data_IF_440629203881
#
_entry.id   IF_440629203881
#
_cell.length_a   1.000
_cell.length_b   1.000
_cell.length_c   1.000
_cell.angle_alpha   90.00
_cell.angle_beta   90.00
_cell.angle_gamma   90.00
#
_symmetry.space_group_name_H-M   'P 1'
#
loop_
_entity.id
_entity.type
_entity.pdbx_description
1 polymer ?
#
# COMPACT_ATOMS: atom_id res chain seq x y z
N UNK A 1 6.55 24.67 3.55
CA UNK A 1 7.52 23.27 3.23
C UNK A 1 6.88 22.46 2.18
N UNK A 2 7.36 22.25 1.09
CA UNK A 2 6.73 21.44 0.49
C UNK A 2 6.47 20.16 0.53
N UNK A 3 5.91 19.55 -0.08
CA UNK A 3 5.65 17.95 0.40
C UNK A 3 6.72 16.99 -0.96
N UNK A 4 7.81 16.71 -0.60
CA UNK A 4 7.91 15.79 -1.62
C UNK A 4 7.49 15.25 -2.67
N UNK A 5 7.33 15.49 -3.81
CA UNK A 5 6.49 14.90 -5.15
C UNK A 5 6.59 13.72 -5.23
N UNK A 6 6.31 12.76 -5.12
CA UNK A 6 5.98 11.04 -5.32
C UNK A 6 7.02 10.64 -5.97
N UNK A 7 7.66 11.18 -7.38
CA UNK A 7 8.65 10.98 -7.45
C UNK A 7 9.95 10.72 -7.05
N UNK A 8 9.99 11.55 -5.53
CA UNK A 8 11.27 10.89 -4.58
C UNK A 8 10.76 10.00 -3.93
N UNK A 9 10.07 9.10 -3.91
CA UNK A 9 9.79 7.66 -3.49
C UNK A 9 10.59 6.82 -3.50
N UNK A 10 11.46 5.71 -3.50
CA UNK A 10 11.97 4.80 -3.99
C UNK A 10 11.43 3.70 -3.82
N UNK A 11 11.59 2.84 -5.13
CA UNK A 11 10.51 1.34 -5.32
C UNK A 11 11.38 0.42 -4.35
N UNK A 12 10.42 -0.58 -3.78
CA UNK A 12 11.46 -1.64 -3.11
C UNK A 12 10.59 -2.99 -3.85
N UNK A 13 11.63 -3.54 -4.76
CA UNK A 13 11.18 -4.53 -5.46
C UNK A 13 11.84 -6.12 -5.04
N UNK A 14 11.23 -7.01 -5.35
CA UNK A 14 11.46 -8.53 -5.43
C UNK A 14 12.29 -9.11 -6.20
N UNK A 15 13.34 -9.09 -5.80
CA UNK A 15 14.39 -9.95 -6.25
C UNK A 15 14.20 -10.88 -7.20
N UNK A 16 14.76 -11.15 -8.02
CA UNK A 16 14.45 -12.23 -9.61
C UNK A 16 15.70 -13.02 -9.43
N UNK A 17 15.85 -13.72 -8.94
CA UNK A 17 17.79 -14.30 -9.17
C UNK A 17 17.41 -15.57 -10.25
N UNK A 18 16.59 -15.78 -10.89
CA UNK A 18 16.50 -16.44 -12.58
C UNK A 18 15.85 -15.60 -13.40
N UNK A 19 15.67 -14.52 -13.64
CA UNK A 19 15.47 -13.62 -14.46
C UNK A 19 16.06 -12.15 -14.19
N UNK A 20 17.67 -12.30 -14.11
CA UNK A 20 18.11 -10.93 -14.06
C UNK A 20 17.53 -9.82 -14.44
N UNK A 21 16.81 -9.80 -15.71
CA UNK A 21 17.03 -8.68 -16.86
C UNK A 21 15.48 -8.26 -16.00
N UNK A 22 14.55 -9.06 -15.56
CA UNK A 22 12.88 -8.62 -14.80
C UNK A 22 13.56 -7.79 -13.44
N UNK A 23 12.90 -6.62 -13.64
CA UNK A 23 13.00 -5.75 -12.25
C UNK A 23 12.86 -6.38 -10.95
N UNK A 24 11.58 -7.00 -11.31
CA UNK A 24 10.98 -8.15 -10.02
C UNK A 24 9.70 -7.59 -9.75
N UNK A 25 8.64 -8.14 -9.02
CA UNK A 25 7.81 -7.45 -8.65
C UNK A 25 7.78 -6.25 -7.19
N UNK A 26 7.01 -5.47 -7.30
CA UNK A 26 6.97 -4.01 -6.83
C UNK A 26 6.20 -4.75 -5.64
N UNK A 27 7.20 -4.54 -4.70
CA UNK A 27 6.19 -4.91 -3.11
C UNK A 27 6.16 -4.27 -2.29
N UNK A 28 6.68 -2.53 -2.46
CA UNK A 28 6.19 -1.25 -1.54
C UNK A 28 7.24 -0.26 -1.80
N UNK A 29 7.20 0.35 -1.37
CA UNK A 29 7.84 2.05 -1.02
C UNK A 29 8.95 2.49 0.00
N UNK A 30 9.53 2.84 -0.27
CA UNK A 30 10.30 4.14 0.57
C UNK A 30 9.90 5.67 0.68
N UNK A 31 9.50 5.99 1.75
CA UNK A 31 8.75 7.62 1.36
C UNK A 31 9.59 8.29 2.54
N UNK A 32 10.18 9.30 1.70
CA UNK A 32 11.30 10.30 2.93
C UNK A 32 11.09 10.54 3.72
N UNK A 33 12.10 10.96 4.49
CA UNK A 33 11.41 11.62 5.95
C UNK A 33 12.66 12.48 6.14
N UNK A 34 12.31 12.97 7.53
CA UNK A 34 13.43 14.31 8.18
C UNK A 34 14.44 13.66 8.21
N UNK A 35 15.79 14.53 8.49
CA UNK A 35 16.92 13.83 8.98
C UNK A 35 17.44 12.64 8.10
N UNK A 36 17.04 12.42 7.06
CA UNK A 36 17.78 11.39 6.12
C UNK A 36 16.72 9.78 6.40
N UNK A 37 15.65 9.98 7.18
CA UNK A 37 14.96 8.63 7.07
C UNK A 37 14.22 8.07 6.36
N UNK A 38 13.80 7.35 6.14
CA UNK A 38 12.64 6.88 5.17
C UNK A 38 11.29 5.64 6.12
N UNK A 39 10.67 6.14 5.85
CA UNK A 39 9.39 5.39 6.08
C UNK A 39 8.72 4.49 5.20
N UNK A 40 8.78 3.31 5.60
CA UNK A 40 8.19 1.82 4.76
C UNK A 40 6.78 1.80 4.56
N UNK A 41 6.59 1.90 3.24
CA UNK A 41 5.06 1.98 2.58
C UNK A 41 4.79 0.70 2.02
N UNK A 42 3.27 0.60 1.80
CA UNK A 42 2.75 -0.77 0.75
C UNK A 42 3.38 0.46 -0.70
N UNK A 43 2.41 -0.08 -1.78
CA UNK A 43 2.98 -0.07 -3.07
C UNK A 43 1.49 1.47 -3.32
N UNK A 44 0.65 1.38 -1.67
CA UNK A 44 -0.03 2.71 -2.59
C UNK A 44 -0.32 4.05 -1.60
N UNK A 45 1.44 3.55 -0.90
CA UNK A 45 1.95 4.42 -0.04
C UNK A 45 1.49 4.82 1.55
N UNK A 46 0.57 3.71 2.11
CA UNK A 46 0.15 3.51 3.39
C UNK A 46 1.66 2.84 4.46
N UNK A 47 2.00 3.28 5.17
CA UNK A 47 3.08 3.08 6.42
C UNK A 47 2.77 2.11 6.90
N UNK A 48 3.74 1.28 6.88
CA UNK A 48 3.79 -0.59 7.75
C UNK A 48 5.13 0.06 8.89
N UNK A 49 5.41 1.34 9.40
CA UNK A 49 6.14 1.71 10.05
C UNK A 49 6.29 2.87 10.29
N UNK A 50 7.04 3.07 11.60
CA UNK A 50 7.84 4.84 11.45
C UNK A 50 9.02 5.29 10.86
N UNK A 51 9.47 6.56 10.33
CA UNK A 51 10.70 6.56 10.23
C UNK A 51 11.39 5.63 10.55
N UNK A 52 12.65 5.32 9.98
CA UNK A 52 13.86 4.76 10.04
C UNK A 52 15.09 4.67 9.24
N UNK A 53 16.40 4.14 9.48
CA UNK A 53 17.33 4.12 8.31
C UNK A 53 16.90 3.38 6.81
N UNK A 54 17.91 3.70 6.01
CA UNK A 54 16.67 3.32 4.90
C UNK A 54 16.69 1.68 4.62
N UNK A 55 18.31 1.09 4.92
CA UNK A 55 18.13 -0.27 5.35
C UNK A 55 17.37 -1.08 5.96
N UNK A 56 16.80 -0.67 7.46
CA UNK A 56 16.06 -1.06 7.73
C UNK A 56 14.63 -0.95 6.91
N UNK A 57 14.58 0.31 7.09
CA UNK A 57 13.16 0.61 5.98
C UNK A 57 12.44 -0.70 4.86
N UNK A 58 13.80 -0.77 4.28
CA UNK A 58 13.87 -1.83 3.25
C UNK A 58 13.31 -3.38 3.46
N UNK A 59 13.95 -3.47 4.86
CA UNK A 59 13.97 -4.62 5.23
C UNK A 59 12.51 -4.88 5.37
N UNK A 60 11.96 -4.25 5.71
CA UNK A 60 10.62 -4.05 6.51
C UNK A 60 9.33 -4.05 5.28
N UNK A 61 9.45 -3.44 4.42
CA UNK A 61 9.00 -3.47 3.27
C UNK A 61 8.81 -5.02 2.38
N UNK A 62 10.61 -5.08 2.31
CA UNK A 62 10.74 -6.91 1.98
C UNK A 62 9.50 -7.59 2.89
N UNK A 63 9.71 -7.79 4.33
CA UNK A 63 8.62 -8.56 5.12
C UNK A 63 7.35 -8.73 5.23
N UNK A 64 7.07 -7.22 5.13
CA UNK A 64 5.58 -6.97 5.13
C UNK A 64 4.88 -6.72 4.03
N UNK A 65 5.36 -6.07 2.93
CA UNK A 65 4.99 -5.56 1.70
C UNK A 65 4.18 -6.53 1.31
N UNK A 66 4.05 -7.28 0.97
CA UNK A 66 3.21 -9.05 0.48
C UNK A 66 2.21 -9.26 2.07
N UNK A 67 2.88 -9.20 2.93
CA UNK A 67 1.77 -9.72 3.87
C UNK A 67 0.60 -8.92 4.29
N UNK A 68 1.01 -7.87 4.28
CA UNK A 68 -0.04 -7.09 4.20
C UNK A 68 -1.03 -7.28 3.38
N UNK A 69 -1.31 -7.41 2.22
CA UNK A 69 -2.74 -7.55 1.39
C UNK A 69 -3.18 -8.95 2.11
N UNK A 70 -2.81 -9.54 2.92
CA UNK A 70 -3.85 -10.73 3.56
C UNK A 70 -4.44 -10.41 4.54
N UNK A 71 -4.57 -9.01 4.95
CA UNK A 71 -5.05 -8.00 6.14
C UNK A 71 -6.48 -7.32 5.87
N UNK A 72 -7.10 -7.25 6.35
CA UNK A 72 -8.45 -6.40 6.36
C UNK A 72 -7.45 -5.05 6.65
N UNK A 73 -8.53 -4.35 5.58
CA UNK A 73 -7.77 -2.54 5.35
C UNK A 73 -8.94 -1.60 5.53
N UNK A 74 -9.09 -0.62 6.10
CA UNK A 74 -10.11 0.38 6.08
C UNK A 74 -10.11 1.49 4.96
N UNK A 75 -10.99 1.17 4.11
CA UNK A 75 -11.65 2.48 2.91
C UNK A 75 -12.42 3.23 2.90
N UNK A 76 -11.98 4.50 2.52
CA UNK A 76 -12.94 5.57 1.86
C UNK A 76 -12.66 5.55 0.53
N UNK A 77 -14.27 5.29 -0.17
CA UNK A 77 -13.83 6.17 -1.72
C UNK A 77 -14.61 7.31 -1.19
N UNK A 78 -13.83 8.40 -2.15
CA UNK A 78 -14.36 9.82 -2.17
C UNK A 78 -15.63 10.42 -0.87
N UNK A 79 -16.46 10.58 -0.54
CA UNK A 79 -17.33 10.92 0.81
C UNK A 79 -17.85 10.06 1.04
N UNK A 80 -17.96 8.78 1.06
CA UNK A 80 -18.71 7.55 1.66
C UNK A 80 -18.28 7.64 2.78
N UNK A 81 -18.88 6.56 3.33
CA UNK A 81 -18.53 5.91 5.17
C UNK A 81 -16.90 4.61 4.88
N UNK A 82 -16.51 4.70 5.84
CA UNK A 82 -14.99 3.84 6.09
C UNK A 82 -15.99 2.43 6.43
N UNK A 83 -14.92 1.67 5.57
CA UNK A 83 -15.45 0.18 5.67
C UNK A 83 -14.52 -0.80 5.29
N UNK A 84 -14.30 -1.88 6.23
CA UNK A 84 -13.13 -3.06 5.77
C UNK A 84 -13.44 -3.25 4.32
N UNK A 85 -12.46 -3.67 3.73
CA UNK A 85 -12.07 -4.40 2.41
C UNK A 85 -10.94 -5.41 2.26
N UNK A 86 -10.72 -6.34 1.87
CA UNK A 86 -9.52 -7.21 1.57
C UNK A 86 -9.52 -6.71 0.11
N UNK A 87 -7.83 -6.58 -0.32
CA UNK A 87 -6.99 -6.48 -0.96
C UNK A 87 -6.75 -7.03 -2.12
N UNK A 88 -7.51 -7.50 -3.16
CA UNK A 88 -6.87 -8.67 -4.17
C UNK A 88 -6.09 -8.66 -4.90
N UNK A 89 -5.61 -7.12 -5.44
CA UNK A 89 -4.71 -6.68 -6.46
C UNK A 89 -4.09 -5.19 -6.28
N UNK A 90 -3.51 -4.78 -5.86
CA UNK A 90 -2.64 -3.84 -6.30
C UNK A 90 -1.95 -3.30 -7.27
N UNK A 91 -2.25 -2.21 -8.10
CA UNK A 91 -1.49 -1.46 -8.98
C UNK A 91 -0.95 -0.26 -8.64
N UNK A 92 -0.19 0.63 -9.39
CA UNK A 92 0.38 2.02 -8.38
C UNK A 92 -0.91 3.29 -8.76
N UNK A 93 -1.80 2.85 -9.37
CA UNK A 93 -3.04 4.26 -9.60
C UNK A 93 -4.21 3.42 -9.25
N UNK A 94 -4.01 2.09 -8.67
CA UNK A 94 -5.49 1.54 -8.79
C UNK A 94 -5.56 -0.11 -7.84
N UNK A 95 -6.32 -0.52 -7.12
CA UNK A 95 -6.36 -1.36 -6.08
C UNK A 95 -7.53 -1.74 -6.57
N UNK A 96 -8.22 -3.50 -6.83
CA UNK A 96 -8.93 -4.35 -6.58
C UNK A 96 -9.32 -4.78 -5.12
N UNK A 97 -10.42 -4.60 -4.95
CA UNK A 97 -10.62 -5.11 -3.11
C UNK A 97 -11.61 -5.45 -3.52
N UNK A 98 -12.36 -6.44 -2.45
CA UNK A 98 -13.71 -6.93 -1.84
C UNK A 98 -13.95 -6.81 -0.78
N UNK A 99 -15.22 -5.57 -0.71
CA UNK A 99 -15.50 -4.99 0.63
C UNK A 99 -15.79 -6.20 1.55
N UNK A 100 -15.81 -6.07 3.23
CA UNK A 100 -15.57 -7.25 4.38
C UNK A 100 -17.86 -6.96 4.76
N UNK A 101 -18.29 -6.92 3.95
CA UNK A 101 -19.73 -6.57 4.22
C UNK A 101 -20.70 -7.83 3.56
N UNK A 102 -21.01 -8.83 4.14
CA UNK A 102 -22.18 -9.77 3.48
C UNK A 102 -23.32 -9.07 3.27
N UNK A 103 -23.64 -7.83 3.41
CA UNK A 103 -24.99 -7.49 3.19
C UNK A 103 -24.95 -6.75 1.38
N UNK A 104 -23.78 -6.73 1.00
CA UNK A 104 -23.16 -6.03 -0.28
C UNK A 104 -23.32 -6.93 -1.11
N UNK A 105 -24.23 -7.02 -2.46
CA UNK A 105 -23.61 -7.37 -3.80
C UNK A 105 -22.72 -6.88 -4.24
N UNK A 106 -21.66 -7.93 -4.22
CA UNK A 106 -20.70 -7.80 -4.90
C UNK A 106 -20.04 -9.03 -5.70
N UNK A 107 -19.26 -8.73 -6.80
CA UNK A 107 -19.00 -10.09 -7.68
C UNK A 107 -17.55 -10.70 -6.88
N UNK A 108 -17.22 -11.84 -6.96
CA UNK A 108 -16.43 -12.39 -6.62
C UNK A 108 -14.88 -11.91 -6.70
N UNK A 109 -15.34 -11.51 -8.16
CA UNK A 109 -13.89 -10.81 -8.63
C UNK A 109 -13.25 -9.37 -8.34
N UNK A 110 -14.30 -9.14 -7.28
CA UNK A 110 -13.68 -7.78 -6.42
C UNK A 110 -14.17 -6.32 -7.47
N UNK A 111 -13.88 -5.32 -7.30
CA UNK A 111 -13.74 -4.25 -7.77
C UNK A 111 -13.10 -3.24 -7.72
N UNK A 112 -12.86 -2.40 -8.69
CA UNK A 112 -11.45 -1.80 -9.10
C UNK A 112 -11.66 -0.24 -8.66
N UNK A 113 -10.75 0.16 -7.70
CA UNK A 113 -10.80 1.81 -7.26
C UNK A 113 -9.32 1.97 -7.36
N UNK A 114 -9.85 3.39 -8.14
CA UNK A 114 -8.71 4.56 -8.14
C UNK A 114 -8.15 4.54 -7.26
N UNK A 115 -6.82 4.86 -6.97
CA UNK A 115 -6.23 5.29 -5.19
C UNK A 115 -6.20 6.74 -5.24
N UNK A 116 -6.47 7.33 -6.08
CA UNK A 116 -6.66 9.05 -5.81
C UNK A 116 -7.66 9.79 -5.37
N UNK A 117 -9.10 8.44 -5.71
CA UNK A 117 -9.85 8.34 -4.85
C UNK A 117 -9.98 7.54 -3.51
N UNK A 118 -9.48 6.65 -3.43
CA UNK A 118 -9.49 5.87 -2.43
C UNK A 118 -8.72 6.99 -0.91
N UNK A 119 -9.10 6.31 0.45
CA UNK A 119 -8.34 6.50 1.46
C UNK A 119 -8.41 4.84 1.89
N UNK A 120 -6.95 4.86 2.60
CA UNK A 120 -6.98 3.17 2.81
C UNK A 120 -5.75 3.48 3.99
N UNK A 121 -5.97 2.73 5.21
CA UNK A 121 -5.74 2.61 6.48
C UNK A 121 -6.27 1.23 7.27
N UNK A 122 -4.76 0.99 8.13
CA UNK A 122 -4.77 0.16 8.90
C UNK A 122 -5.37 -0.30 10.46
N UNK A 123 -5.31 1.11 10.55
CA UNK A 123 -6.60 1.75 11.64
C UNK A 123 -8.01 1.64 11.68
N UNK A 124 -8.43 1.13 12.64
CA UNK A 124 -10.10 2.03 12.72
C UNK A 124 -9.91 3.29 12.42
N UNK A 125 -10.98 4.33 12.16
CA UNK A 125 -10.81 5.65 11.79
C UNK A 125 -11.50 6.22 12.88
N UNK A 126 -11.54 7.44 13.65
CA UNK A 126 -11.25 8.06 14.49
C UNK A 126 -12.97 8.53 14.17
N UNK A 127 -13.59 7.98 14.88
CA UNK A 127 -15.31 8.16 14.69
C UNK A 127 -15.50 9.67 15.83
#
# INVERSE_FOLDING_TARGET
MTTPPRTSAREVRRENDWAPDDPGELVGLLLPADGGDWVPATVFGAALGPATDEALAESLVRERGLSSLAERWWVRVGDTEWRQAWLLEVKPDRIRLRWDDPMLMQTGHGEWVRLEEAQIQRAAPAS
#
